data_IF_885382969767
#
_entry.id   IF_885382969767
#
_cell.length_a   1.000
_cell.length_b   1.000
_cell.length_c   1.000
_cell.angle_alpha   90.00
_cell.angle_beta   90.00
_cell.angle_gamma   90.00
#
_symmetry.space_group_name_H-M   'P 1'
#
loop_
_entity.id
_entity.type
_entity.pdbx_description
1 polymer ?
#
# COMPACT_ATOMS: atom_id res chain seq x y z
N UNK A 1 26.25 -70.68 1.91
CA UNK A 1 27.27 -70.42 2.37
C UNK A 1 27.34 -69.02 2.13
N UNK A 2 26.64 -67.87 3.40
CA UNK A 2 27.26 -67.51 3.99
C UNK A 2 28.78 -66.91 3.99
N UNK A 3 29.21 -65.31 3.64
CA UNK A 3 28.57 -64.54 4.73
C UNK A 3 28.49 -62.88 4.29
N UNK A 4 27.52 -62.54 4.82
CA UNK A 4 27.48 -61.20 5.96
C UNK A 4 28.94 -60.44 5.95
N UNK A 5 29.04 -58.91 5.67
CA UNK A 5 29.65 -57.99 6.68
C UNK A 5 29.73 -56.95 6.08
N UNK A 6 28.95 -55.63 6.64
CA UNK A 6 29.97 -54.21 7.20
C UNK A 6 28.48 -53.09 6.78
N UNK A 7 27.46 -53.15 7.66
CA UNK A 7 27.01 -51.95 8.10
C UNK A 7 27.47 -51.50 9.44
N UNK A 8 27.25 -50.30 9.71
CA UNK A 8 27.56 -49.43 10.76
C UNK A 8 29.32 -48.82 11.10
N UNK A 9 28.72 -47.52 10.40
CA UNK A 9 29.32 -46.31 11.20
C UNK A 9 28.80 -45.17 10.75
N UNK A 10 27.59 -45.01 11.40
CA UNK A 10 26.81 -44.05 11.23
C UNK A 10 26.90 -43.06 13.10
N UNK A 11 26.93 -41.71 13.24
CA UNK A 11 26.91 -40.94 14.20
C UNK A 11 28.30 -40.89 14.49
N UNK A 12 29.13 -39.60 14.38
CA UNK A 12 29.74 -38.66 15.82
C UNK A 12 30.29 -36.98 15.17
N UNK A 13 29.69 -36.31 14.50
CA UNK A 13 30.49 -35.32 14.55
C UNK A 13 29.33 -33.73 14.66
N UNK A 14 29.67 -33.64 16.32
CA UNK A 14 28.77 -31.72 16.23
C UNK A 14 30.12 -31.11 16.12
N UNK A 15 29.71 -29.79 16.31
CA UNK A 15 30.40 -29.02 16.49
C UNK A 15 31.83 -28.40 16.02
N UNK A 16 31.77 -27.46 15.15
CA UNK A 16 32.51 -26.06 15.63
C UNK A 16 31.99 -25.29 14.75
N UNK A 17 31.93 -23.53 15.50
CA UNK A 17 31.19 -22.54 14.81
C UNK A 17 32.28 -21.60 14.31
N UNK A 18 31.81 -20.94 13.34
CA UNK A 18 32.20 -19.51 12.43
C UNK A 18 33.91 -19.33 11.80
N UNK A 19 34.22 -18.62 11.39
CA UNK A 19 33.41 -17.01 10.56
C UNK A 19 33.57 -17.01 9.10
N UNK A 20 32.43 -16.23 8.31
CA UNK A 20 32.98 -15.04 6.94
C UNK A 20 33.72 -15.49 6.21
N UNK A 21 34.17 -15.50 5.19
CA UNK A 21 34.79 -15.16 3.91
C UNK A 21 33.90 -14.59 3.22
N UNK A 22 34.39 -13.40 2.56
CA UNK A 22 33.71 -12.29 1.31
C UNK A 22 34.29 -12.99 0.27
N UNK A 23 33.70 -13.59 -1.17
CA UNK A 23 33.98 -13.93 -2.68
C UNK A 23 32.97 -12.96 -3.40
N UNK A 24 34.03 -11.56 -4.08
CA UNK A 24 33.43 -11.05 -4.52
C UNK A 24 33.64 -11.50 -6.29
N UNK A 25 32.76 -11.36 -7.47
CA UNK A 25 33.08 -11.81 -8.41
C UNK A 25 33.93 -12.37 -9.12
N UNK A 26 33.34 -13.98 -10.21
CA UNK A 26 33.53 -13.74 -11.06
C UNK A 26 32.60 -14.45 -12.17
N UNK A 27 32.41 -13.87 -12.90
CA UNK A 27 31.71 -14.18 -14.20
C UNK A 27 32.00 -15.16 -14.54
N UNK A 28 31.25 -16.61 -15.01
CA UNK A 28 31.79 -17.64 -16.28
C UNK A 28 30.16 -18.35 -16.96
N UNK A 29 30.08 -17.84 -17.88
CA UNK A 29 29.55 -18.60 -18.91
C UNK A 29 29.73 -19.88 -18.58
N UNK A 30 28.72 -20.66 -18.55
CA UNK A 30 28.44 -22.73 -19.05
C UNK A 30 27.16 -22.90 -19.22
N UNK A 31 26.75 -23.15 -20.31
CA UNK A 31 25.74 -23.87 -21.11
C UNK A 31 24.41 -24.38 -20.16
N UNK A 32 23.46 -24.39 -20.27
CA UNK A 32 22.38 -25.20 -20.33
C UNK A 32 22.50 -26.69 -20.99
N UNK A 33 22.20 -27.84 -19.98
CA UNK A 33 21.22 -28.88 -20.77
C UNK A 33 19.66 -29.13 -20.74
N UNK A 34 18.93 -28.93 -22.26
CA UNK A 34 17.73 -29.11 -22.29
C UNK A 34 17.42 -30.46 -21.72
N UNK A 35 16.94 -30.92 -20.74
CA UNK A 35 16.31 -31.95 -20.91
C UNK A 35 14.65 -31.81 -21.36
N UNK A 36 14.38 -32.82 -22.80
CA UNK A 36 12.67 -32.93 -23.28
C UNK A 36 11.93 -33.23 -22.34
N UNK A 37 10.67 -33.41 -22.66
CA UNK A 37 9.58 -33.84 -22.80
C UNK A 37 9.23 -35.00 -21.58
N UNK A 38 8.04 -34.25 -20.63
CA UNK A 38 6.80 -35.53 -20.38
C UNK A 38 5.72 -34.45 -20.57
N UNK A 39 5.12 -34.85 -21.72
CA UNK A 39 3.47 -34.47 -21.85
C UNK A 39 2.22 -35.70 -21.31
N UNK A 40 1.76 -35.13 -20.48
CA UNK A 40 0.52 -35.93 -19.72
C UNK A 40 -0.77 -35.37 -19.82
N UNK A 41 -1.26 -35.37 -20.75
CA UNK A 41 -2.66 -34.84 -21.11
C UNK A 41 -3.59 -35.64 -19.99
N UNK A 42 -4.57 -34.99 -19.63
CA UNK A 42 -5.56 -35.41 -18.51
C UNK A 42 -6.59 -34.14 -18.60
N UNK A 43 -7.61 -34.39 -20.42
CA UNK A 43 -8.61 -33.84 -20.48
C UNK A 43 -9.70 -34.32 -19.14
N UNK A 44 -9.87 -33.06 -18.15
CA UNK A 44 -11.79 -33.44 -17.64
C UNK A 44 -11.93 -32.64 -18.07
N UNK A 45 -13.34 -32.93 -18.87
CA UNK A 45 -14.13 -32.54 -19.62
C UNK A 45 -15.68 -32.35 -18.61
N UNK A 46 -15.89 -31.20 -17.77
CA UNK A 46 -16.98 -30.72 -17.19
C UNK A 46 -17.47 -30.37 -17.96
N UNK A 47 -19.07 -31.37 -18.12
CA UNK A 47 -20.19 -30.93 -19.20
C UNK A 47 -20.79 -29.82 -18.66
N UNK A 48 -21.05 -28.83 -19.87
CA UNK A 48 -22.48 -27.97 -19.84
C UNK A 48 -23.46 -28.71 -19.56
N UNK A 49 -24.21 -27.92 -18.46
CA UNK A 49 -25.81 -28.67 -18.72
C UNK A 49 -26.53 -27.44 -19.12
N UNK A 50 -27.26 -27.61 -20.26
CA UNK A 50 -28.26 -25.97 -19.91
C UNK A 50 -30.02 -26.62 -19.51
N UNK A 51 -30.35 -25.38 -18.74
CA UNK A 51 -31.87 -25.54 -18.49
C UNK A 51 -32.01 -23.79 -18.38
N UNK A 52 -32.95 -23.54 -17.93
CA UNK A 52 -34.51 -22.99 -19.02
C UNK A 52 -34.67 -21.67 -19.00
N UNK A 53 -35.07 -21.25 -20.67
CA UNK A 53 -34.79 -19.58 -20.76
C UNK A 53 -36.65 -19.52 -19.64
N UNK A 54 -36.55 -18.46 -19.02
CA UNK A 54 -37.60 -17.90 -18.53
C UNK A 54 -38.75 -17.01 -19.51
N UNK A 55 -39.77 -17.50 -19.92
CA UNK A 55 -40.62 -16.48 -20.73
C UNK A 55 -40.79 -15.34 -19.84
N UNK A 56 -40.52 -14.57 -21.24
CA UNK A 56 -40.99 -13.17 -20.48
C UNK A 56 -41.21 -12.42 -21.92
N UNK A 57 -43.01 -12.42 -21.76
CA UNK A 57 -43.59 -11.84 -23.26
C UNK A 57 -43.34 -10.55 -24.15
N UNK A 58 -43.25 -10.41 -25.58
CA UNK A 58 -42.73 -9.86 -26.46
C UNK A 58 -44.26 -8.98 -26.75
N UNK A 59 -44.16 -7.87 -27.01
CA UNK A 59 -45.43 -7.15 -27.67
C UNK A 59 -44.87 -6.81 -28.94
N UNK A 60 -45.68 -6.78 -30.18
CA UNK A 60 -45.76 -7.09 -31.45
C UNK A 60 -46.04 -5.95 -31.75
N UNK A 61 -45.22 -4.98 -32.77
CA UNK A 61 -45.51 -3.79 -33.45
C UNK A 61 -45.17 -4.18 -35.46
N UNK A 62 -45.88 -4.23 -35.63
CA UNK A 62 -45.86 -4.50 -37.53
C UNK A 62 -44.99 -3.18 -38.30
N UNK A 63 -44.12 -3.79 -39.40
CA UNK A 63 -43.28 -3.21 -39.87
C UNK A 63 -44.08 -2.12 -41.18
N UNK A 64 -43.22 -1.19 -41.56
CA UNK A 64 -43.28 -0.28 -42.68
C UNK A 64 -42.33 0.21 -43.15
N UNK A 65 -41.98 0.13 -44.49
CA UNK A 65 -40.81 0.66 -45.40
C UNK A 65 -40.64 1.48 -45.71
N UNK A 66 -39.54 2.13 -45.60
CA UNK A 66 -38.44 3.37 -46.40
C UNK A 66 -39.01 4.56 -46.35
N UNK A 67 -38.18 5.67 -47.17
CA UNK A 67 -36.81 5.24 -47.75
C UNK A 67 -35.56 6.11 -46.75
N UNK A 68 -34.10 5.72 -47.13
CA UNK A 68 -32.99 6.04 -47.16
C UNK A 68 -33.17 7.56 -46.93
N UNK A 69 -32.35 8.42 -45.75
CA UNK A 69 -31.73 9.74 -45.49
C UNK A 69 -30.12 9.31 -45.10
N UNK A 70 -29.46 9.98 -46.34
CA UNK A 70 -27.94 10.11 -46.82
C UNK A 70 -26.99 10.30 -45.07
N UNK A 71 -25.76 8.79 -45.01
CA UNK A 71 -24.84 9.02 -44.19
C UNK A 71 -24.01 10.41 -44.17
N UNK A 72 -24.83 11.38 -43.32
CA UNK A 72 -23.74 12.47 -42.81
C UNK A 72 -21.88 12.22 -41.68
N UNK A 73 -21.28 12.77 -42.06
CA UNK A 73 -19.78 12.20 -41.88
C UNK A 73 -19.23 11.57 -40.57
N UNK A 74 -18.87 10.17 -39.95
CA UNK A 74 -18.05 10.19 -38.89
C UNK A 74 -16.96 11.55 -38.89
N UNK A 75 -17.58 12.38 -37.97
CA UNK A 75 -16.41 13.10 -37.08
C UNK A 75 -15.69 11.98 -36.35
N UNK A 76 -13.94 12.59 -36.89
CA UNK A 76 -12.91 11.79 -36.30
C UNK A 76 -12.97 11.76 -34.88
N UNK A 77 -12.66 10.38 -34.17
CA UNK A 77 -12.56 10.57 -32.89
C UNK A 77 -11.48 11.22 -32.30
N UNK A 78 -12.05 12.72 -31.68
CA UNK A 78 -11.16 13.55 -31.14
C UNK A 78 -10.48 13.00 -29.68
N UNK A 79 -9.47 13.11 -29.48
CA UNK A 79 -9.16 11.92 -28.13
C UNK A 79 -9.89 12.99 -26.45
N UNK A 80 -10.94 12.66 -26.42
CA UNK A 80 -11.35 12.61 -24.93
C UNK A 80 -10.38 12.77 -24.52
N UNK A 81 -10.59 14.17 -23.37
CA UNK A 81 -9.70 14.23 -22.24
C UNK A 81 -9.90 12.90 -21.41
N UNK A 82 -8.79 12.17 -20.38
CA UNK A 82 -9.14 11.34 -19.85
C UNK A 82 -10.57 11.76 -18.97
N UNK A 83 -10.42 12.95 -18.02
CA UNK A 83 -11.44 13.57 -17.74
C UNK A 83 -12.53 13.61 -17.89
N UNK A 84 -12.98 13.56 -19.01
CA UNK A 84 -13.96 14.01 -19.46
C UNK A 84 -14.44 12.33 -19.72
N UNK A 85 -14.01 11.60 -19.89
CA UNK A 85 -13.93 9.96 -20.31
C UNK A 85 -14.51 9.34 -19.09
N UNK A 86 -13.77 9.76 -17.97
CA UNK A 86 -14.26 9.72 -16.32
C UNK A 86 -15.34 10.60 -15.54
N UNK A 87 -15.85 11.85 -16.34
CA UNK A 87 -16.70 12.52 -15.95
C UNK A 87 -18.34 11.84 -16.38
N UNK A 88 -18.05 11.04 -17.84
CA UNK A 88 -19.11 10.31 -18.87
C UNK A 88 -19.59 9.10 -17.98
N UNK A 89 -18.85 8.54 -16.94
CA UNK A 89 -19.24 7.59 -15.71
C UNK A 89 -19.95 7.79 -15.44
N UNK A 90 -21.11 6.60 -15.11
CA UNK A 90 -21.98 6.74 -13.85
C UNK A 90 -21.43 6.39 -12.38
N UNK A 91 -20.37 6.03 -12.15
CA UNK A 91 -19.68 5.30 -11.50
C UNK A 91 -18.43 5.84 -10.91
N UNK A 92 -18.23 6.04 -9.55
CA UNK A 92 -17.18 6.81 -8.74
C UNK A 92 -16.13 6.01 -9.20
N UNK A 93 -14.99 6.29 -9.48
CA UNK A 93 -13.56 5.37 -9.87
C UNK A 93 -12.85 6.01 -8.62
N UNK A 94 -12.42 4.92 -8.25
CA UNK A 94 -11.24 4.78 -6.98
C UNK A 94 -9.75 4.67 -7.98
N UNK A 95 -9.23 6.08 -7.74
CA UNK A 95 -8.20 6.64 -8.40
C UNK A 95 -6.71 6.07 -7.90
N UNK A 96 -6.77 6.54 -6.21
CA UNK A 96 -5.75 5.43 -5.24
C UNK A 96 -6.22 5.42 -3.88
N UNK A 97 -5.77 4.19 -3.41
CA UNK A 97 -5.93 3.89 -1.86
C UNK A 97 -4.42 3.67 -1.42
N UNK A 98 -4.66 4.05 -0.17
CA UNK A 98 -3.13 4.20 0.56
C UNK A 98 -3.51 2.59 1.29
N UNK A 99 -2.15 2.05 1.49
CA UNK A 99 -2.19 0.87 2.83
C UNK A 99 -2.45 1.20 4.03
N UNK A 100 -2.46 0.07 4.54
CA UNK A 100 -2.48 0.19 5.92
C UNK A 100 -1.92 0.42 6.95
N UNK A 101 -1.81 1.77 7.37
CA UNK A 101 -0.40 2.53 8.23
C UNK A 101 -0.54 2.62 9.55
N UNK A 102 -1.23 1.14 9.70
CA UNK A 102 -1.55 1.06 11.59
C UNK A 102 -0.70 0.99 12.07
N UNK A 103 0.88 0.18 11.54
CA UNK A 103 1.74 0.12 12.02
C UNK A 103 2.47 1.16 11.89
N UNK A 104 2.98 2.13 10.92
CA UNK A 104 3.22 3.71 11.17
C UNK A 104 2.78 3.91 12.04
N UNK A 105 0.96 4.07 12.06
CA UNK A 105 0.71 5.18 13.16
C UNK A 105 1.34 4.38 14.72
N UNK A 106 1.22 3.04 15.07
CA UNK A 106 1.43 2.53 15.83
C UNK A 106 3.00 2.82 16.59
N UNK A 107 3.73 2.69 15.68
CA UNK A 107 5.23 3.66 15.66
C UNK A 107 5.49 5.08 15.94
N UNK A 108 4.76 5.90 15.56
CA UNK A 108 4.65 7.19 15.66
C UNK A 108 4.33 7.46 17.21
N UNK A 109 3.02 6.72 17.39
CA UNK A 109 2.81 6.71 19.13
C UNK A 109 3.56 6.12 20.10
N UNK A 110 3.42 4.93 19.73
CA UNK A 110 5.08 4.15 20.64
C UNK A 110 6.34 4.48 20.85
N UNK A 111 6.73 5.26 19.47
CA UNK A 111 8.17 6.23 20.06
C UNK A 111 7.95 7.37 21.01
N UNK A 112 6.60 8.36 20.32
CA UNK A 112 6.72 9.60 21.03
C UNK A 112 6.32 8.84 22.83
N UNK A 113 5.36 8.07 22.43
CA UNK A 113 5.00 7.80 23.60
C UNK A 113 6.16 7.25 24.94
N UNK A 114 7.35 6.38 23.83
CA UNK A 114 8.98 6.03 24.42
C UNK A 114 9.37 7.46 24.63
N UNK A 115 9.06 8.35 24.24
CA UNK A 115 10.46 9.75 24.57
C UNK A 115 9.57 10.25 25.09
N UNK A 116 8.40 10.59 25.32
CA UNK A 116 7.66 11.66 26.88
C UNK A 116 7.99 10.53 27.72
N UNK A 117 7.78 9.39 28.13
CA UNK A 117 8.09 8.55 29.00
C UNK A 117 9.52 8.85 30.14
N UNK A 118 10.42 8.67 28.74
CA UNK A 118 11.62 8.61 29.24
C UNK A 118 11.93 9.90 29.95
N UNK A 119 11.92 11.26 29.02
CA UNK A 119 11.74 12.51 29.21
C UNK A 119 11.52 12.83 30.48
N UNK A 120 10.28 12.42 30.93
CA UNK A 120 9.39 12.32 32.23
C UNK A 120 10.21 11.88 33.31
N UNK A 121 10.27 10.63 33.18
CA UNK A 121 11.30 9.87 33.99
C UNK A 121 12.83 10.21 34.35
N UNK A 122 13.50 10.58 33.33
CA UNK A 122 14.81 11.38 33.34
C UNK A 122 14.86 12.46 34.13
N UNK A 123 13.78 13.04 33.60
CA UNK A 123 13.56 14.49 34.40
C UNK A 123 13.45 14.54 36.13
N UNK A 124 12.37 13.80 36.23
CA UNK A 124 11.67 13.13 37.99
C UNK A 124 13.13 12.52 38.61
N UNK A 125 13.85 11.71 38.02
CA UNK A 125 15.16 11.07 38.62
C UNK A 125 16.16 12.15 38.96
N UNK A 126 17.06 12.27 38.11
CA UNK A 126 18.06 13.63 37.80
C UNK A 126 18.38 14.72 37.65
N UNK A 127 16.85 15.55 37.43
CA UNK A 127 16.97 16.76 38.10
C UNK A 127 16.30 17.14 39.06
N UNK A 128 14.93 16.76 39.63
CA UNK A 128 14.58 16.88 40.73
C UNK A 128 15.12 16.44 42.00
N UNK A 129 15.64 14.85 42.01
CA UNK A 129 15.51 14.17 42.77
C UNK A 129 17.20 13.69 42.57
N UNK A 130 18.09 15.10 42.31
CA UNK A 130 19.48 15.39 42.18
C UNK A 130 20.44 15.07 43.74
N UNK A 131 21.21 13.85 43.77
CA UNK A 131 21.98 14.09 44.89
C UNK A 131 22.56 15.49 44.88
N UNK A 132 22.55 16.07 46.43
CA UNK A 132 23.39 16.75 46.64
C UNK A 132 25.01 17.03 46.11
N UNK A 133 25.96 15.79 46.17
CA UNK A 133 27.03 15.53 46.05
C UNK A 133 27.50 15.53 44.14
N UNK A 134 26.75 16.26 43.30
CA UNK A 134 26.75 16.35 42.07
C UNK A 134 27.00 17.76 41.74
N UNK A 135 28.20 17.70 40.81
CA UNK A 135 28.11 18.93 39.93
C UNK A 135 26.93 19.63 39.78
N UNK A 136 26.80 21.20 39.75
CA UNK A 136 25.58 21.88 39.89
C UNK A 136 25.18 21.80 38.10
N UNK A 137 26.16 21.78 37.14
CA UNK A 137 25.81 21.39 35.00
C UNK A 137 25.16 19.63 35.50
N UNK A 138 25.57 19.04 36.17
CA UNK A 138 25.31 17.72 35.72
C UNK A 138 23.41 17.72 35.19
N UNK A 139 22.70 17.95 36.40
CA UNK A 139 21.06 18.11 36.53
C UNK A 139 20.49 18.72 35.15
N UNK A 140 21.11 20.09 35.27
CA UNK A 140 21.00 21.31 33.95
C UNK A 140 21.29 20.57 32.72
N UNK A 141 22.46 19.89 32.59
CA UNK A 141 22.66 19.01 31.13
C UNK A 141 21.84 18.17 31.06
N UNK A 142 21.18 17.15 32.11
CA UNK A 142 19.76 15.91 32.23
C UNK A 142 18.40 16.32 31.88
N UNK A 143 18.53 17.65 32.41
CA UNK A 143 17.69 18.71 31.98
C UNK A 143 17.41 19.19 30.65
N UNK A 144 18.21 19.08 30.32
CA UNK A 144 18.26 20.03 28.47
C UNK A 144 17.91 18.39 27.69
N UNK A 145 18.57 17.65 27.96
CA UNK A 145 18.18 16.04 27.51
C UNK A 145 16.91 15.39 27.25
N UNK A 146 16.18 15.64 27.99
CA UNK A 146 14.83 15.72 28.77
C UNK A 146 13.89 16.74 27.59
N UNK A 147 14.09 17.83 27.52
CA UNK A 147 13.74 18.98 26.87
C UNK A 147 13.69 18.39 25.70
N UNK A 148 14.67 18.23 25.32
CA UNK A 148 15.48 17.23 23.60
C UNK A 148 14.53 16.28 23.11
N UNK A 149 14.04 15.47 23.99
CA UNK A 149 13.71 14.15 23.86
C UNK A 149 11.91 14.76 23.65
N UNK A 150 11.51 15.62 25.12
CA UNK A 150 10.06 15.90 24.64
C UNK A 150 10.09 16.85 22.96
N UNK A 151 10.65 17.20 22.72
CA UNK A 151 10.69 17.98 21.48
C UNK A 151 10.75 16.77 20.16
N UNK A 152 12.15 15.81 20.30
CA UNK A 152 11.85 15.03 19.37
C UNK A 152 10.42 13.97 19.64
N UNK A 153 9.83 13.80 20.58
CA UNK A 153 8.76 13.08 20.80
C UNK A 153 7.23 14.09 20.23
N UNK A 154 7.46 15.05 20.14
CA UNK A 154 5.90 15.93 19.74
C UNK A 154 6.74 15.82 18.45
N UNK A 155 7.89 15.94 17.94
CA UNK A 155 7.79 15.91 16.23
C UNK A 155 7.47 14.75 15.64
N UNK A 156 7.29 13.50 16.02
CA UNK A 156 7.21 12.28 15.91
C UNK A 156 5.82 12.33 16.04
N UNK A 157 4.93 12.94 16.83
CA UNK A 157 3.82 12.58 17.34
C UNK A 157 2.51 13.07 15.48
N UNK A 158 3.46 13.96 15.31
CA UNK A 158 3.25 15.13 13.88
C UNK A 158 3.60 14.19 12.67
N UNK A 159 4.03 13.43 13.08
CA UNK A 159 4.65 12.77 11.80
C UNK A 159 3.21 11.96 10.58
N UNK A 160 2.57 11.43 11.20
CA UNK A 160 1.30 10.98 11.03
C UNK A 160 0.12 12.28 9.86
N UNK A 161 0.42 13.39 10.75
CA UNK A 161 -0.75 14.28 10.30
C UNK A 161 -0.47 14.38 8.37
N UNK A 162 -1.61 14.82 7.87
CA UNK A 162 -1.94 14.74 6.62
C UNK A 162 -1.84 13.59 5.86
N UNK A 163 -2.09 12.54 6.61
CA UNK A 163 -1.71 11.21 5.15
C UNK A 163 -3.35 10.94 4.30
N UNK A 164 -3.41 10.99 3.27
CA UNK A 164 -4.58 10.99 2.46
C UNK A 164 -4.50 9.16 2.42
N UNK A 165 -5.98 8.55 2.62
CA UNK A 165 -6.61 7.41 2.55
C UNK A 165 -6.83 6.82 1.40
N UNK A 166 -7.94 7.89 0.53
CA UNK A 166 -8.28 7.58 -0.51
C UNK A 166 -8.44 8.81 -1.72
N UNK A 167 -8.38 8.61 -2.98
CA UNK A 167 -8.95 9.28 -3.41
C UNK A 167 -9.44 8.88 -4.74
N UNK A 168 -10.57 9.38 -5.05
CA UNK A 168 -11.99 9.52 -5.37
C UNK A 168 -11.86 10.46 -6.38
N UNK A 169 -12.47 9.81 -7.85
CA UNK A 169 -13.17 10.64 -8.99
C UNK A 169 -14.38 10.26 -8.88
N UNK A 170 -15.15 11.00 -8.64
CA UNK A 170 -16.25 11.46 -7.91
C UNK A 170 -17.12 12.23 -9.52
N UNK A 171 -18.06 11.55 -10.66
CA UNK A 171 -18.28 12.60 -11.96
C UNK A 171 -19.40 13.38 -11.02
N UNK A 172 -19.83 14.61 -11.87
CA UNK A 172 -20.51 15.65 -10.86
C UNK A 172 -22.17 15.13 -11.62
N UNK A 173 -22.57 14.47 -12.19
CA UNK A 173 -23.62 14.22 -12.49
C UNK A 173 -24.19 13.00 -10.93
N UNK A 174 -23.18 12.70 -10.21
CA UNK A 174 -23.22 11.57 -8.87
C UNK A 174 -23.03 12.30 -7.96
N UNK A 175 -22.86 13.46 -7.68
CA UNK A 175 -22.45 14.52 -6.24
C UNK A 175 -24.07 14.67 -5.75
N UNK A 176 -24.07 13.31 -4.92
CA UNK A 176 -25.19 13.64 -3.67
C UNK A 176 -23.73 14.37 -2.42
N UNK A 177 -24.01 15.47 -2.00
CA UNK A 177 -23.78 16.24 -1.10
C UNK A 177 -24.96 16.54 -0.43
N UNK A 178 -24.76 15.88 0.85
CA UNK A 178 -25.20 15.89 1.86
C UNK A 178 -26.86 15.61 1.30
N UNK A 179 -27.43 14.83 0.88
CA UNK A 179 -28.88 14.33 0.50
C UNK A 179 -29.76 15.65 -0.23
N UNK A 180 -28.95 16.58 -1.03
CA UNK A 180 -29.65 17.52 -1.97
C UNK A 180 -28.57 17.75 -3.23
N UNK A 181 -30.18 17.86 -4.11
CA UNK A 181 -29.36 17.47 -5.56
C UNK A 181 -28.15 19.26 -5.88
N UNK A 182 -26.81 19.04 -5.85
CA UNK A 182 -26.11 20.35 -5.73
C UNK A 182 -26.46 20.44 -7.36
N UNK A 183 -26.97 21.70 -7.80
CA UNK A 183 -27.18 21.78 -9.61
C UNK A 183 -25.71 21.48 -10.21
N UNK A 184 -25.62 21.37 -11.24
CA UNK A 184 -24.57 20.72 -12.11
C UNK A 184 -24.07 22.04 -12.80
N UNK A 185 -22.83 22.17 -12.44
CA UNK A 185 -22.21 23.91 -13.27
C UNK A 185 -20.98 23.04 -13.96
N UNK A 186 -21.48 22.38 -14.70
CA UNK A 186 -20.58 22.40 -15.86
C UNK A 186 -20.43 20.01 -16.17
N UNK A 187 -19.97 19.81 -17.04
CA UNK A 187 -19.06 18.54 -16.75
C UNK A 187 -18.00 18.76 -16.23
N UNK A 188 -17.92 19.17 -15.19
CA UNK A 188 -16.85 19.25 -14.44
C UNK A 188 -16.78 17.59 -13.61
N UNK A 189 -15.74 16.76 -13.80
CA UNK A 189 -15.14 16.09 -13.01
C UNK A 189 -14.44 16.58 -11.45
N UNK A 190 -15.38 15.84 -10.41
CA UNK A 190 -14.68 16.34 -9.07
C UNK A 190 -13.80 15.02 -8.54
N UNK A 191 -12.59 15.63 -7.33
CA UNK A 191 -11.77 14.35 -7.04
C UNK A 191 -12.23 14.68 -4.93
N UNK A 192 -12.52 13.75 -4.93
CA UNK A 192 -12.98 13.44 -3.24
C UNK A 192 -11.49 12.88 -3.23
N UNK A 193 -11.06 13.43 -1.92
CA UNK A 193 -9.87 13.57 -0.91
C UNK A 193 -9.68 12.68 0.32
N UNK A 194 -10.50 11.56 0.51
CA UNK A 194 -10.19 11.51 1.89
C UNK A 194 -9.12 11.37 2.78
N UNK A 195 -9.01 11.92 3.89
CA UNK A 195 -8.05 12.22 4.69
C UNK A 195 -7.84 10.92 5.49
N UNK A 196 -6.80 10.64 6.15
CA UNK A 196 -6.79 9.44 7.44
C UNK A 196 -6.98 10.43 8.79
N UNK A 197 -7.52 9.96 9.69
CA UNK A 197 -7.57 10.40 10.82
C UNK A 197 -6.33 10.46 12.03
N UNK A 198 -5.89 11.51 12.18
CA UNK A 198 -4.92 11.82 12.94
C UNK A 198 -4.66 10.63 14.36
N UNK A 199 -5.42 10.88 14.97
CA UNK A 199 -5.87 10.32 16.15
C UNK A 199 -6.71 8.65 15.48
N UNK A 200 -6.31 7.40 16.45
CA UNK A 200 -6.73 6.20 16.11
C UNK A 200 -8.15 6.67 16.74
N UNK A 201 -8.56 7.40 17.40
CA UNK A 201 -10.04 7.30 17.95
C UNK A 201 -11.29 7.09 17.18
N UNK A 202 -12.17 6.26 18.14
CA UNK A 202 -13.60 5.70 16.83
C UNK A 202 -14.45 6.62 16.50
N UNK A 203 -14.67 8.10 17.33
CA UNK A 203 -15.54 8.73 17.38
C UNK A 203 -15.20 9.97 16.51
N UNK A 204 -14.01 10.25 15.92
CA UNK A 204 -13.64 11.87 14.88
C UNK A 204 -13.76 11.37 13.33
N UNK A 205 -14.53 11.56 12.22
CA UNK A 205 -14.79 11.66 11.05
C UNK A 205 -13.31 11.65 10.07
N UNK A 206 -13.37 10.82 9.39
CA UNK A 206 -12.14 11.22 8.36
C UNK A 206 -12.52 12.30 7.37
N UNK A 207 -11.48 13.35 7.10
CA UNK A 207 -12.01 14.96 6.57
C UNK A 207 -11.86 14.73 5.58
N UNK A 208 -12.88 15.19 4.41
CA UNK A 208 -13.34 14.63 2.86
C UNK A 208 -13.36 16.40 2.58
N UNK A 209 -12.54 16.04 1.12
CA UNK A 209 -12.63 17.37 0.05
C UNK A 209 -13.12 17.13 -0.88
N UNK A 210 -14.20 18.00 -1.57
CA UNK A 210 -13.89 17.83 -2.64
C UNK A 210 -13.90 18.69 -3.87
N UNK A 211 -12.46 18.29 -4.65
CA UNK A 211 -11.48 19.35 -5.31
C UNK A 211 -11.81 19.21 -6.50
N UNK A 212 -11.31 20.25 -7.61
CA UNK A 212 -11.30 20.10 -9.01
C UNK A 212 -9.79 19.65 -9.41
N UNK A 213 -9.48 18.85 -10.49
CA UNK A 213 -8.47 18.06 -10.71
C UNK A 213 -6.95 19.09 -10.97
N UNK A 214 -7.60 20.33 -11.77
CA UNK A 214 -6.88 21.19 -11.88
C UNK A 214 -6.28 22.19 -10.34
N UNK A 215 -6.44 22.06 -9.23
CA UNK A 215 -6.45 22.17 -8.10
C UNK A 215 -5.49 21.61 -7.09
N UNK A 216 -5.40 20.58 -7.48
CA UNK A 216 -4.32 19.13 -7.21
C UNK A 216 -2.70 19.74 -7.95
N UNK A 217 -2.12 19.63 -7.04
CA UNK A 217 -0.78 19.57 -7.53
C UNK A 217 0.45 18.43 -6.96
N UNK A 218 0.86 17.26 -8.00
CA UNK A 218 1.85 16.43 -7.25
C UNK A 218 2.83 16.80 -7.88
N UNK A 219 3.96 17.30 -6.54
CA UNK A 219 5.58 16.96 -6.45
C UNK A 219 6.47 16.14 -7.27
N UNK A 220 5.80 15.18 -7.78
CA UNK A 220 6.68 13.63 -8.37
C UNK A 220 5.37 13.23 -9.10
N UNK A 221 5.80 12.66 -10.54
CA UNK A 221 5.01 11.53 -11.18
C UNK A 221 4.62 10.06 -9.90
N UNK A 222 3.43 10.01 -9.82
CA UNK A 222 2.34 9.05 -8.81
C UNK A 222 3.07 7.61 -9.38
N UNK A 223 3.29 7.72 -10.54
CA UNK A 223 4.04 6.08 -11.51
C UNK A 223 5.11 5.40 -10.47
N UNK A 224 5.07 4.77 -9.51
CA UNK A 224 6.46 4.06 -8.77
C UNK A 224 7.48 4.19 -10.10
N UNK A 225 8.19 3.83 -9.92
CA UNK A 225 9.92 3.39 -11.19
C UNK A 225 9.49 2.15 -10.82
N UNK A 226 9.09 1.27 -10.76
CA UNK A 226 8.33 -0.04 -11.05
C UNK A 226 8.77 -0.70 -12.67
N UNK A 227 10.16 -1.29 -12.45
CA UNK A 227 9.96 -1.94 -13.63
C UNK A 227 8.97 -2.20 -14.36
N UNK A 228 8.70 -2.37 -15.57
CA UNK A 228 7.37 -3.12 -16.41
C UNK A 228 7.38 -4.66 -15.82
N UNK A 229 6.55 -4.78 -15.08
CA UNK A 229 6.90 -6.18 -14.48
C UNK A 229 6.35 -7.02 -15.39
N UNK A 230 6.13 -8.03 -16.71
CA UNK A 230 5.72 -8.74 -17.44
C UNK A 230 4.23 -8.82 -16.91
N UNK A 231 3.60 -9.10 -17.21
CA UNK A 231 2.05 -9.86 -17.00
C UNK A 231 2.51 -11.25 -16.59
N UNK A 232 3.58 -12.09 -16.97
CA UNK A 232 3.52 -13.17 -16.82
C UNK A 232 4.82 -13.12 -15.27
N UNK A 233 5.61 -12.25 -15.11
CA UNK A 233 6.45 -12.14 -13.54
C UNK A 233 5.26 -11.70 -12.96
N UNK A 234 4.14 -11.15 -13.30
CA UNK A 234 3.31 -10.27 -12.42
C UNK A 234 2.32 -11.56 -11.59
N UNK A 235 2.42 -12.78 -12.71
CA UNK A 235 1.33 -13.54 -11.84
C UNK A 235 2.29 -14.73 -11.52
N UNK A 236 3.83 -14.98 -11.89
CA UNK A 236 4.66 -15.77 -11.01
C UNK A 236 4.64 -15.04 -9.21
N UNK A 237 5.12 -13.80 -9.28
CA UNK A 237 4.88 -13.48 -8.24
C UNK A 237 3.52 -13.29 -7.63
N UNK A 238 2.46 -13.64 -8.08
CA UNK A 238 1.06 -13.63 -7.49
C UNK A 238 1.08 -15.26 -6.63
N UNK A 239 1.43 -16.48 -7.84
CA UNK A 239 1.25 -17.77 -6.99
C UNK A 239 2.60 -17.76 -6.28
N UNK A 240 3.72 -17.17 -6.00
CA UNK A 240 4.41 -17.10 -5.22
C UNK A 240 4.18 -16.78 -3.65
N UNK A 241 3.12 -15.51 -3.66
CA UNK A 241 3.29 -14.79 -2.72
C UNK A 241 1.90 -15.89 -2.06
N UNK A 242 0.96 -16.19 -2.70
CA UNK A 242 -0.54 -17.58 -2.80
C UNK A 242 0.30 -18.56 -1.75
N UNK A 243 1.33 -19.14 -2.68
CA UNK A 243 2.25 -20.37 -1.82
C UNK A 243 2.64 -20.01 -0.13
N UNK A 244 3.65 -18.86 -0.57
CA UNK A 244 3.89 -18.73 0.98
C UNK A 244 2.93 -18.21 1.78
N UNK A 245 1.39 -17.91 1.90
CA UNK A 245 0.92 -17.64 2.67
C UNK A 245 0.00 -19.06 2.92
N UNK A 246 0.49 -19.44 2.14
CA UNK A 246 -0.05 -21.21 2.28
C UNK A 246 0.50 -21.78 3.26
N UNK A 247 1.91 -21.46 3.21
CA UNK A 247 3.00 -22.40 4.37
C UNK A 247 3.25 -21.22 5.32
N UNK A 248 2.88 -20.10 5.21
CA UNK A 248 2.89 -19.54 6.59
C UNK A 248 1.18 -20.12 7.55
N UNK A 249 0.09 -19.97 7.04
CA UNK A 249 -1.10 -20.76 7.38
C UNK A 249 -0.84 -22.44 7.85
N UNK A 250 0.16 -23.11 7.49
CA UNK A 250 0.12 -24.24 7.77
C UNK A 250 1.90 -24.46 8.96
N UNK A 251 2.15 -23.43 8.61
CA UNK A 251 3.28 -23.44 10.24
C UNK A 251 2.32 -23.29 11.46
N UNK A 252 1.77 -21.99 10.98
CA UNK A 252 0.73 -21.58 12.00
C UNK A 252 -0.41 -22.53 12.92
N UNK A 253 -0.86 -23.12 11.75
CA UNK A 253 -1.88 -24.76 12.56
C UNK A 253 -0.35 -25.52 13.30
N UNK A 254 0.81 -25.63 12.71
CA UNK A 254 1.53 -26.79 13.47
C UNK A 254 2.11 -25.99 14.59
N UNK A 255 2.25 -24.87 14.64
CA UNK A 255 3.00 -24.35 16.00
C UNK A 255 2.33 -23.55 16.59
N UNK A 256 1.21 -23.41 17.67
CA UNK A 256 0.39 -22.64 17.72
C UNK A 256 0.90 -22.22 19.21
N UNK A 257 1.58 -22.68 19.76
CA UNK A 257 2.63 -22.31 20.95
C UNK A 257 3.86 -21.23 20.59
N UNK A 258 4.32 -21.18 19.37
CA UNK A 258 5.47 -20.35 19.14
C UNK A 258 5.10 -19.29 18.30
N UNK A 259 3.52 -19.53 17.43
CA UNK A 259 3.14 -18.17 16.79
C UNK A 259 2.85 -17.33 17.46
N UNK A 260 2.86 -16.55 18.58
CA UNK A 260 2.72 -15.33 19.22
C UNK A 260 3.80 -14.73 19.20
N UNK A 261 4.65 -15.43 19.58
CA UNK A 261 6.37 -15.39 19.70
C UNK A 261 6.49 -14.15 18.58
N UNK A 262 6.51 -15.51 17.45
CA UNK A 262 7.28 -14.68 15.97
C UNK A 262 6.12 -13.53 15.72
N UNK A 263 4.70 -13.87 15.42
CA UNK A 263 3.99 -12.50 15.14
C UNK A 263 4.41 -11.41 15.56
N UNK A 264 4.83 -10.89 17.44
CA UNK A 264 5.50 -10.04 17.95
C UNK A 264 6.82 -10.02 17.30
N UNK A 265 7.67 -10.28 17.05
CA UNK A 265 9.37 -10.57 16.17
C UNK A 265 9.08 -9.69 14.91
N UNK A 266 7.90 -10.23 14.02
CA UNK A 266 7.75 -9.69 13.14
C UNK A 266 6.79 -8.68 13.14
N UNK A 267 6.02 -7.93 13.89
CA UNK A 267 5.49 -6.68 14.08
C UNK A 267 6.68 -5.52 14.20
N UNK A 268 8.01 -6.07 15.58
CA UNK A 268 9.00 -5.52 15.88
C UNK A 268 9.72 -5.34 14.82
N UNK A 269 10.07 -6.13 13.78
CA UNK A 269 10.90 -5.86 12.58
C UNK A 269 10.48 -4.75 11.54
N UNK A 270 8.61 -5.07 11.58
CA UNK A 270 8.07 -4.20 10.53
C UNK A 270 8.05 -2.84 11.36
N UNK A 271 7.62 -3.03 12.47
CA UNK A 271 7.70 -0.96 13.40
C UNK A 271 9.21 -0.69 13.25
N UNK A 272 10.76 -1.26 13.02
CA UNK A 272 11.94 -0.66 12.91
C UNK A 272 11.86 -0.01 11.32
N UNK A 273 11.15 -0.91 10.83
CA UNK A 273 11.59 -0.77 9.00
C UNK A 273 10.83 0.68 9.17
N UNK A 274 9.38 0.66 9.61
CA UNK A 274 8.33 1.84 9.67
C UNK A 274 9.38 3.26 10.40
N UNK A 275 10.10 2.65 11.52
CA UNK A 275 10.39 3.93 12.34
C UNK A 275 11.42 4.68 11.38
N UNK A 276 12.44 3.81 10.64
CA UNK A 276 13.01 4.48 9.64
C UNK A 276 12.60 5.30 8.67
N UNK A 277 11.29 4.87 8.30
CA UNK A 277 10.82 5.40 7.33
C UNK A 277 9.84 6.62 7.60
N UNK A 278 8.83 6.78 9.40
CA UNK A 278 9.14 7.64 10.06
C UNK A 278 10.10 9.11 9.85
N UNK A 279 11.51 9.04 10.29
CA UNK A 279 12.75 9.39 10.04
C UNK A 279 13.32 9.92 9.14
N UNK A 280 13.07 9.07 7.70
CA UNK A 280 13.47 9.39 6.54
C UNK A 280 12.59 10.01 5.28
N UNK A 281 11.08 10.15 5.91
CA UNK A 281 10.68 10.47 5.39
C UNK A 281 10.43 9.81 3.99
N UNK A 282 10.35 8.36 3.85
CA UNK A 282 10.94 8.20 2.60
C UNK A 282 9.48 7.26 1.61
N UNK A 283 9.52 6.98 0.89
CA UNK A 283 8.29 6.64 0.14
C UNK A 283 7.12 7.59 0.46
N UNK A 284 7.17 8.89 0.99
CA UNK A 284 5.85 9.88 1.12
C UNK A 284 6.21 10.84 -0.17
N UNK A 285 4.70 10.98 -0.63
CA UNK A 285 5.34 12.18 -1.61
C UNK A 285 4.10 13.13 -1.16
N UNK A 286 4.55 14.57 -1.09
CA UNK A 286 3.79 15.88 -1.09
C UNK A 286 2.99 16.05 -2.32
N UNK A 287 1.23 16.13 -1.69
CA UNK A 287 0.48 16.76 -2.54
C UNK A 287 -0.03 17.71 -2.14
N UNK A 288 -0.16 19.06 -2.80
CA UNK A 288 -0.66 20.65 -2.70
C UNK A 288 -2.13 20.58 -2.90
N UNK A 289 -2.94 20.65 -2.85
CA UNK A 289 -3.95 21.11 -2.47
C UNK A 289 -5.04 22.09 -1.49
N UNK A 290 -5.22 23.17 -2.39
CA UNK A 290 -5.82 24.30 -2.16
C UNK A 290 -4.40 25.15 -0.60
N UNK A 291 -3.18 24.91 -1.49
CA UNK A 291 -1.84 25.75 -0.90
C UNK A 291 -1.53 24.91 0.72
N UNK A 292 -2.41 23.74 0.85
CA UNK A 292 -1.89 23.04 2.02
C UNK A 292 -1.06 21.45 1.60
N UNK A 293 -0.23 21.57 2.14
CA UNK A 293 0.49 19.99 1.56
C UNK A 293 0.08 18.63 2.39
N UNK A 294 -0.32 17.72 1.78
CA UNK A 294 -0.98 16.66 2.15
C UNK A 294 0.29 15.65 1.98
N UNK A 295 -0.04 14.50 2.89
CA UNK A 295 1.41 13.37 2.55
C UNK A 295 0.40 11.98 2.29
N UNK A 296 1.07 11.41 0.78
CA UNK A 296 0.62 9.96 0.17
C UNK A 296 2.05 9.33 0.19
N UNK A 297 1.34 7.81 0.31
CA UNK A 297 2.28 6.89 0.39
C UNK A 297 2.26 6.60 -0.99
N UNK A 298 3.54 5.90 -1.74
CA UNK A 298 3.73 5.30 -2.96
C UNK A 298 3.91 3.77 -2.84
N UNK A 299 4.52 3.65 -1.87
CA UNK A 299 5.59 2.15 -1.47
C UNK A 299 4.71 0.79 -1.11
N UNK A 300 3.29 0.99 -1.26
CA UNK A 300 1.84 0.01 -0.77
C UNK A 300 0.82 0.41 -1.41
N UNK A 301 0.46 1.12 -2.20
CA UNK A 301 -0.95 1.75 -2.32
C UNK A 301 -1.13 0.84 -3.47
N UNK A 302 -2.75 1.29 -3.61
CA UNK A 302 -3.24 0.70 -4.67
C UNK A 302 -3.54 1.65 -5.68
N UNK A 303 -3.03 2.17 -6.75
CA UNK A 303 -3.47 2.94 -7.75
C UNK A 303 -3.78 2.66 -9.07
N UNK A 304 -4.94 2.82 -9.71
CA UNK A 304 -5.43 3.00 -10.79
C UNK A 304 -4.23 3.40 -12.19
N UNK A 305 -4.39 2.03 -12.98
CA UNK A 305 -3.31 1.68 -13.32
C UNK A 305 -1.88 2.13 -13.40
N UNK A 306 -1.43 1.55 -12.30
CA UNK A 306 -0.23 1.99 -10.98
C UNK A 306 0.25 3.14 -11.07
N UNK A 307 -0.85 4.12 -11.27
CA UNK A 307 -0.58 5.97 -10.70
C UNK A 307 -0.82 6.68 -12.12
N UNK A 308 -0.99 5.98 -13.60
CA UNK A 308 -0.93 6.79 -14.63
C UNK A 308 -2.20 7.80 -14.91
N UNK A 309 -3.30 7.38 -14.05
CA UNK A 309 -4.63 7.73 -13.97
C UNK A 309 -4.73 8.92 -13.40
N UNK A 310 -4.17 9.00 -12.60
CA UNK A 310 -3.63 10.21 -11.04
C UNK A 310 -3.02 11.65 -12.46
N UNK A 311 -2.22 10.78 -12.73
CA UNK A 311 -0.76 11.74 -13.83
C UNK A 311 -1.18 12.30 -14.67
N UNK A 312 -2.30 12.38 -15.48
CA UNK A 312 -3.28 12.57 -16.36
C UNK A 312 -4.28 13.07 -16.04
N UNK A 313 -4.61 13.59 -14.92
CA UNK A 313 -5.49 14.37 -13.98
C UNK A 313 -5.07 15.46 -13.29
N UNK A 314 -3.94 15.53 -12.69
CA UNK A 314 -3.50 16.34 -11.67
C UNK A 314 -2.00 17.14 -12.57
N UNK A 315 -2.26 18.35 -12.03
CA UNK A 315 -1.23 19.49 -12.88
C UNK A 315 0.34 18.71 -12.09
N UNK A 316 1.39 18.51 -12.33
CA UNK A 316 2.63 17.41 -11.83
C UNK A 316 3.54 18.89 -11.86
N UNK A 317 4.07 19.70 -10.78
CA UNK A 317 4.82 20.83 -10.51
C UNK A 317 6.49 19.99 -10.11
N UNK A 318 7.62 20.20 -11.28
CA UNK A 318 8.75 19.27 -10.62
C UNK A 318 9.43 20.02 -9.14
#
# INVERSE_FOLDING_TARGET
MSAFSRGCLLRHQCAFKTPRAAHFFLSKSYQQPRFFSSTTLMQAAKKLRPSNPIKQVVPKIKPSNTPAKSPSPATPMGYKSYAMSLAEKTHSTLLYQAPSHTVYMLTCYGTAGFCFTYATISFWSNYILAPAELPTWVPVAFGGISLLMACLGGWVVLAPAGLVKSIVAVPSRVNMVNGALAKPRGSALQIEVELKKMFPVPFFPSRKFYVKPEEIQLARRFVPVSKKIGKEEARERAMLLQMARQRELEYERSHIMTSPFRRISQLTFKMFTELKRVWTRDQMMKIAIHDRNYKVDISGGWALDGGRALDRLVKIKP
#
